data_IF_533195160673
#
_entry.id   IF_533195160673
#
_cell.length_a   1.000
_cell.length_b   1.000
_cell.length_c   1.000
_cell.angle_alpha   90.00
_cell.angle_beta   90.00
_cell.angle_gamma   90.00
#
_symmetry.space_group_name_H-M   'P 1'
#
loop_
_entity.id
_entity.type
_entity.pdbx_description
1 polymer ?
#
# COMPACT_ATOMS: atom_id res chain seq x y z
N UNK A 1 -29.58 -38.21 63.63
CA UNK A 1 -30.36 -39.09 63.08
C UNK A 1 -31.46 -38.09 62.16
N UNK A 2 -31.13 -38.65 60.72
CA UNK A 2 -32.09 -38.20 59.69
C UNK A 2 -33.37 -39.19 59.40
N UNK A 3 -34.37 -38.67 59.82
CA UNK A 3 -35.60 -39.99 59.28
C UNK A 3 -36.02 -40.79 58.31
N UNK A 4 -35.89 -41.77 58.00
CA UNK A 4 -35.89 -42.45 56.80
C UNK A 4 -37.13 -42.23 55.94
N UNK A 5 -38.35 -41.11 56.29
CA UNK A 5 -39.22 -41.08 55.12
C UNK A 5 -39.03 -40.21 54.62
N UNK A 6 -38.20 -39.39 54.47
CA UNK A 6 -37.79 -38.29 52.91
C UNK A 6 -37.64 -39.35 51.57
N UNK A 7 -36.85 -40.34 51.72
CA UNK A 7 -36.47 -41.10 50.07
C UNK A 7 -37.46 -41.97 49.45
N UNK A 8 -38.82 -42.49 50.15
CA UNK A 8 -39.70 -42.84 49.35
C UNK A 8 -40.55 -41.69 49.03
N UNK A 9 -40.59 -41.43 49.42
CA UNK A 9 -41.60 -39.71 48.56
C UNK A 9 -40.29 -39.09 47.64
N UNK A 10 -39.52 -39.05 47.73
CA UNK A 10 -38.47 -38.18 46.32
C UNK A 10 -38.39 -39.18 45.40
N UNK A 11 -38.34 -40.57 45.74
CA UNK A 11 -38.51 -41.82 44.30
C UNK A 11 -39.58 -41.74 43.97
N UNK A 12 -40.92 -41.89 44.61
CA UNK A 12 -42.51 -41.60 43.68
C UNK A 12 -42.74 -40.42 43.03
N UNK A 13 -41.82 -39.16 43.66
CA UNK A 13 -41.89 -37.74 42.27
C UNK A 13 -40.90 -38.34 41.42
N UNK A 14 -39.83 -38.65 41.48
CA UNK A 14 -39.21 -39.52 40.45
C UNK A 14 -39.36 -39.75 39.22
N UNK A 15 -40.22 -40.66 39.53
CA UNK A 15 -40.96 -41.78 38.58
C UNK A 15 -42.65 -41.26 38.14
N UNK A 16 -43.18 -40.39 38.69
CA UNK A 16 -44.19 -39.65 38.02
C UNK A 16 -43.54 -38.48 37.09
N UNK A 17 -42.37 -38.09 37.03
CA UNK A 17 -42.19 -36.51 36.65
C UNK A 17 -40.91 -36.86 35.68
N UNK A 18 -40.81 -37.94 35.68
CA UNK A 18 -38.87 -37.86 34.89
C UNK A 18 -39.23 -37.15 33.41
N UNK A 19 -40.42 -36.93 32.71
CA UNK A 19 -40.60 -36.49 31.72
C UNK A 19 -40.07 -34.70 31.72
N UNK A 20 -39.76 -34.04 32.91
CA UNK A 20 -39.33 -32.56 33.23
C UNK A 20 -38.03 -32.97 33.36
N UNK A 21 -37.17 -33.68 32.89
CA UNK A 21 -35.88 -33.71 32.47
C UNK A 21 -35.37 -33.40 31.12
N UNK A 22 -36.10 -34.12 29.74
CA UNK A 22 -35.98 -33.80 28.52
C UNK A 22 -36.66 -32.27 28.03
N UNK A 23 -37.69 -31.82 28.90
CA UNK A 23 -38.29 -31.05 28.61
C UNK A 23 -37.38 -29.51 29.29
N UNK A 24 -37.07 -29.73 30.68
CA UNK A 24 -35.93 -28.68 30.98
C UNK A 24 -34.50 -28.59 30.24
N UNK A 25 -34.49 -29.67 29.39
CA UNK A 25 -33.04 -29.44 28.62
C UNK A 25 -33.70 -28.77 27.61
N UNK A 26 -34.51 -29.66 26.95
CA UNK A 26 -35.33 -28.41 25.89
C UNK A 26 -34.91 -26.90 26.05
N UNK A 27 -35.79 -26.43 26.89
CA UNK A 27 -36.12 -25.42 27.23
C UNK A 27 -34.81 -24.53 27.32
N UNK A 28 -33.48 -25.22 28.36
CA UNK A 28 -31.81 -24.71 28.46
C UNK A 28 -31.99 -24.48 27.04
N UNK A 29 -31.63 -25.80 26.00
CA UNK A 29 -31.04 -25.44 24.96
C UNK A 29 -31.58 -24.52 24.05
N UNK A 30 -32.51 -24.35 24.11
CA UNK A 30 -33.86 -23.30 22.94
C UNK A 30 -33.14 -21.90 23.73
N UNK A 31 -33.34 -21.51 25.03
CA UNK A 31 -32.76 -20.63 25.91
C UNK A 31 -30.92 -19.96 25.05
N UNK A 32 -30.05 -20.90 25.08
CA UNK A 32 -28.79 -21.20 24.59
C UNK A 32 -28.76 -20.62 23.17
N UNK A 33 -29.84 -21.27 22.56
CA UNK A 33 -29.55 -20.86 20.83
C UNK A 33 -30.23 -19.50 20.73
N UNK A 34 -31.11 -19.06 21.21
CA UNK A 34 -31.93 -17.20 21.57
C UNK A 34 -30.56 -16.61 21.67
N UNK A 35 -29.82 -16.63 22.64
CA UNK A 35 -28.51 -16.00 23.26
C UNK A 35 -27.46 -16.03 22.69
N UNK A 36 -27.12 -17.06 22.06
CA UNK A 36 -26.28 -17.30 20.36
C UNK A 36 -26.83 -16.80 19.47
N UNK A 37 -27.76 -16.84 18.81
CA UNK A 37 -28.32 -15.82 17.32
C UNK A 37 -28.44 -14.59 18.08
N UNK A 38 -28.80 -13.82 18.90
CA UNK A 38 -28.93 -12.71 19.65
C UNK A 38 -26.66 -11.75 19.44
N UNK A 39 -26.12 -12.55 19.84
CA UNK A 39 -24.85 -12.21 20.36
C UNK A 39 -24.72 -12.08 18.66
N UNK A 40 -24.47 -13.17 17.55
CA UNK A 40 -24.10 -12.96 16.25
C UNK A 40 -24.30 -11.72 15.72
N UNK A 41 -25.86 -11.67 15.75
CA UNK A 41 -26.35 -10.54 15.28
C UNK A 41 -25.41 -9.08 15.51
N UNK A 42 -25.40 -9.22 16.88
CA UNK A 42 -25.08 -8.11 17.61
C UNK A 42 -23.11 -8.19 16.92
N UNK A 43 -22.07 -9.27 16.60
CA UNK A 43 -20.86 -8.77 16.21
C UNK A 43 -21.25 -8.57 14.44
N UNK A 44 -22.13 -9.52 14.04
CA UNK A 44 -22.33 -8.55 12.68
C UNK A 44 -22.86 -7.26 12.28
N UNK A 45 -23.25 -6.78 13.71
CA UNK A 45 -23.51 -5.10 13.07
C UNK A 45 -21.95 -4.47 13.87
N UNK A 46 -21.76 -4.42 14.96
CA UNK A 46 -20.44 -4.10 14.67
C UNK A 46 -19.57 -4.16 14.04
N UNK A 47 -19.04 -5.49 13.20
CA UNK A 47 -17.95 -5.67 12.07
C UNK A 47 -18.61 -5.19 10.94
N UNK A 48 -20.01 -4.54 10.70
CA UNK A 48 -20.24 -4.11 9.81
C UNK A 48 -20.37 -2.54 9.35
N UNK A 49 -20.14 -1.85 11.07
CA UNK A 49 -19.74 -0.30 11.24
C UNK A 49 -18.48 -0.55 11.19
N UNK A 50 -17.72 -1.10 11.73
CA UNK A 50 -16.10 -0.90 11.16
C UNK A 50 -16.36 -1.35 9.60
N UNK A 51 -16.38 -1.93 9.47
CA UNK A 51 -16.06 -1.82 7.78
C UNK A 51 -16.01 -0.94 6.92
N UNK A 52 -17.41 -0.40 7.66
CA UNK A 52 -17.61 0.92 6.78
C UNK A 52 -16.99 2.29 7.47
N UNK A 53 -16.43 2.27 8.71
CA UNK A 53 -15.23 3.01 9.04
C UNK A 53 -13.51 2.94 8.62
N UNK A 54 -13.56 1.46 8.42
CA UNK A 54 -12.15 1.34 7.12
C UNK A 54 -12.50 1.56 6.06
N UNK A 55 -13.85 2.02 5.60
CA UNK A 55 -14.11 2.21 3.76
C UNK A 55 -13.43 3.67 3.90
N UNK A 56 -14.81 4.38 4.95
CA UNK A 56 -13.90 5.77 5.06
C UNK A 56 -12.77 5.93 4.69
N UNK A 57 -11.79 5.68 6.10
CA UNK A 57 -10.43 5.69 6.20
C UNK A 57 -9.55 5.57 4.37
N UNK A 58 -10.46 4.32 4.07
CA UNK A 58 -9.00 3.92 2.95
C UNK A 58 -9.66 4.91 1.65
N UNK A 59 -10.65 5.37 1.32
CA UNK A 59 -11.13 6.47 0.86
C UNK A 59 -10.37 7.69 0.80
N UNK A 60 -10.29 8.01 2.06
CA UNK A 60 -9.85 9.86 2.63
C UNK A 60 -8.06 9.64 2.19
N UNK A 61 -8.05 7.87 2.88
CA UNK A 61 -5.90 7.88 2.57
C UNK A 61 -5.79 7.93 0.95
N UNK A 62 -6.93 7.77 0.56
CA UNK A 62 -6.70 7.56 -1.54
C UNK A 62 -6.65 8.94 -1.90
N UNK A 63 -7.86 9.84 -1.49
CA UNK A 63 -7.93 11.24 -1.45
C UNK A 63 -6.47 11.87 -1.27
N UNK A 64 -5.90 11.82 -0.28
CA UNK A 64 -5.12 12.52 0.46
C UNK A 64 -3.13 12.07 -0.33
N UNK A 65 -3.62 11.01 -1.03
CA UNK A 65 -2.22 10.35 -1.43
C UNK A 65 -2.24 10.76 -3.10
N UNK A 66 -3.36 10.85 -3.62
CA UNK A 66 -3.36 11.34 -4.85
C UNK A 66 -3.21 13.03 -5.15
N UNK A 67 -3.68 13.95 -4.08
CA UNK A 67 -3.59 14.77 -3.77
C UNK A 67 -1.93 15.50 -3.82
N UNK A 68 -1.33 14.35 -2.51
CA UNK A 68 0.46 14.18 -2.23
C UNK A 68 1.34 14.04 -3.92
N UNK A 69 0.69 12.91 -4.74
CA UNK A 69 1.05 12.83 -5.55
C UNK A 69 0.69 14.13 -7.12
N UNK A 70 -0.04 14.83 -6.73
CA UNK A 70 -0.25 16.28 -7.75
C UNK A 70 0.80 16.93 -7.53
N UNK A 71 0.31 17.16 -6.10
CA UNK A 71 1.64 18.40 -5.78
C UNK A 71 2.73 17.88 -5.77
N UNK A 72 3.57 17.02 -5.39
CA UNK A 72 4.75 16.47 -5.96
C UNK A 72 5.06 16.73 -7.69
N UNK A 73 4.26 16.54 -8.21
CA UNK A 73 4.24 16.91 -9.53
C UNK A 73 4.29 18.17 -10.15
N UNK A 74 3.51 18.92 -9.67
CA UNK A 74 3.45 20.64 -9.88
C UNK A 74 5.10 21.13 -9.10
N UNK A 75 5.35 20.50 -7.92
CA UNK A 75 6.50 21.03 -7.79
C UNK A 75 7.65 20.54 -8.22
N UNK A 76 7.55 19.52 -9.26
CA UNK A 76 9.04 19.07 -10.30
C UNK A 76 8.76 19.55 -11.55
N UNK A 77 7.37 20.06 -11.84
CA UNK A 77 7.56 20.45 -13.26
C UNK A 77 7.91 22.03 -12.90
N UNK A 78 7.48 22.45 -11.84
CA UNK A 78 8.22 24.21 -11.49
C UNK A 78 9.96 24.14 -11.13
N UNK A 79 9.67 22.96 -11.19
CA UNK A 79 11.62 23.36 -10.83
C UNK A 79 12.47 22.94 -11.83
N UNK A 80 11.55 22.10 -12.96
CA UNK A 80 11.94 21.52 -14.03
C UNK A 80 12.29 23.24 -15.22
N UNK A 81 11.21 24.18 -14.84
CA UNK A 81 10.96 25.19 -15.56
C UNK A 81 11.72 26.23 -15.07
N UNK A 82 11.84 26.00 -13.81
CA UNK A 82 13.25 26.92 -13.52
C UNK A 82 14.56 26.62 -13.75
N UNK A 83 15.05 25.65 -14.42
CA UNK A 83 16.06 25.00 -14.97
C UNK A 83 16.11 24.92 -16.38
N UNK A 84 15.51 25.24 -17.01
CA UNK A 84 15.54 25.31 -18.39
C UNK A 84 15.88 26.49 -19.08
N UNK A 85 16.15 27.81 -18.60
CA UNK A 85 17.10 28.79 -18.87
C UNK A 85 18.76 28.35 -18.46
N UNK A 86 18.71 27.85 -17.20
CA UNK A 86 19.90 27.50 -17.11
C UNK A 86 20.57 26.23 -18.28
N UNK A 87 20.07 25.36 -18.48
CA UNK A 87 20.79 24.61 -19.39
C UNK A 87 20.68 25.16 -20.61
N UNK A 88 19.69 26.02 -21.13
CA UNK A 88 19.79 26.96 -22.54
C UNK A 88 21.21 27.82 -22.42
N UNK A 89 21.06 28.55 -21.61
CA UNK A 89 22.26 29.36 -21.30
C UNK A 89 24.19 29.12 -21.36
N UNK A 90 23.97 27.55 -20.53
CA UNK A 90 25.24 26.92 -20.32
C UNK A 90 25.71 26.36 -21.70
N UNK A 91 24.32 25.98 -22.35
CA UNK A 91 24.87 25.16 -23.78
C UNK A 91 25.50 26.68 -24.58
N UNK A 92 24.42 27.78 -24.43
CA UNK A 92 25.34 28.68 -25.56
C UNK A 92 26.51 29.22 -24.91
N UNK A 93 26.70 29.38 -24.07
CA UNK A 93 27.98 29.49 -23.29
C UNK A 93 28.97 28.66 -23.41
N UNK A 94 28.90 27.25 -23.51
CA UNK A 94 30.09 26.20 -24.26
C UNK A 94 30.03 26.41 -25.59
N UNK A 95 28.90 26.64 -26.59
CA UNK A 95 29.35 26.71 -28.09
C UNK A 95 29.29 27.86 -28.19
N UNK A 96 29.45 29.41 -27.76
CA UNK A 96 30.09 30.29 -27.76
C UNK A 96 31.81 30.20 -27.53
N UNK A 97 32.08 29.85 -26.62
CA UNK A 97 33.16 29.20 -25.95
C UNK A 97 34.33 28.24 -27.00
N UNK A 98 33.37 27.30 -27.52
CA UNK A 98 34.03 26.15 -28.16
C UNK A 98 34.62 26.71 -29.94
N UNK A 99 33.57 27.90 -29.74
CA UNK A 99 33.77 28.89 -31.11
C UNK A 99 35.11 29.95 -31.09
N UNK A 100 35.50 29.99 -29.98
CA UNK A 100 37.12 30.96 -29.81
C UNK A 100 38.46 30.59 -29.82
N UNK A 101 39.06 30.38 -30.64
CA UNK A 101 40.54 29.54 -30.78
C UNK A 101 41.09 29.00 -29.63
N UNK A 102 40.83 29.39 -28.69
CA UNK A 102 41.22 28.77 -27.20
C UNK A 102 40.16 27.41 -27.19
N UNK A 103 39.70 27.65 -27.19
CA UNK A 103 38.00 26.62 -26.97
C UNK A 103 38.30 25.89 -27.95
N UNK A 104 37.80 26.44 -29.11
CA UNK A 104 38.20 25.18 -30.15
C UNK A 104 39.60 24.15 -29.94
N UNK A 105 41.28 24.75 -29.32
CA UNK A 105 41.88 23.89 -29.68
C UNK A 105 41.77 23.09 -28.07
N UNK A 106 40.51 23.50 -27.28
CA UNK A 106 40.28 22.01 -26.59
C UNK A 106 39.15 20.89 -27.03
N UNK A 107 37.96 21.23 -27.40
CA UNK A 107 37.34 20.89 -28.62
C UNK A 107 38.21 20.04 -29.97
N UNK A 108 38.85 20.53 -29.92
CA UNK A 108 39.64 20.17 -31.17
C UNK A 108 40.44 18.83 -31.24
N UNK A 109 40.95 17.76 -29.72
CA UNK A 109 41.33 16.73 -29.66
C UNK A 109 40.65 16.25 -31.18
N UNK A 110 41.00 15.95 -31.95
CA UNK A 110 39.94 15.07 -32.38
C UNK A 110 39.78 13.71 -32.44
N UNK A 111 41.03 13.23 -31.86
CA UNK A 111 41.21 11.96 -31.03
C UNK A 111 40.30 12.15 -29.86
N UNK A 112 40.28 12.72 -29.13
CA UNK A 112 39.11 12.59 -27.71
C UNK A 112 38.18 12.42 -28.51
N UNK A 113 37.18 13.21 -29.81
CA UNK A 113 36.22 12.88 -30.18
C UNK A 113 35.83 12.02 -31.01
N UNK A 114 36.76 11.32 -31.55
CA UNK A 114 37.06 10.05 -32.42
C UNK A 114 36.75 9.03 -31.31
N UNK A 115 37.42 9.03 -30.07
CA UNK A 115 37.06 8.14 -28.82
C UNK A 115 35.88 8.10 -28.46
N UNK A 116 35.49 9.31 -28.09
CA UNK A 116 33.63 9.69 -27.73
C UNK A 116 32.66 9.10 -28.65
N UNK A 117 33.18 9.06 -30.33
CA UNK A 117 32.54 8.42 -31.27
C UNK A 117 32.35 6.83 -31.05
N UNK A 118 33.48 6.12 -30.80
CA UNK A 118 33.65 5.09 -31.04
C UNK A 118 33.22 4.69 -29.49
N UNK A 119 33.48 5.30 -28.48
CA UNK A 119 32.73 4.41 -27.01
C UNK A 119 31.27 4.40 -27.32
N UNK A 120 30.66 5.81 -28.08
CA UNK A 120 28.85 5.89 -28.17
C UNK A 120 28.65 4.75 -28.84
N UNK A 121 29.34 4.46 -30.16
CA UNK A 121 28.89 3.59 -31.03
C UNK A 121 28.95 2.12 -30.25
N UNK A 122 30.25 1.80 -29.35
CA UNK A 122 30.46 0.15 -28.79
C UNK A 122 28.99 0.41 -28.28
N UNK A 123 29.05 1.46 -27.10
CA UNK A 123 27.74 1.14 -26.48
C UNK A 123 26.28 0.72 -26.90
N UNK A 124 26.08 1.75 -27.79
CA UNK A 124 25.26 1.32 -28.95
C UNK A 124 25.14 0.66 -30.37
N UNK A 125 26.14 -0.38 -30.50
CA UNK A 125 26.47 -1.04 -31.30
C UNK A 125 25.80 -2.70 -31.08
N UNK A 126 25.13 -2.68 -29.64
CA UNK A 126 24.15 -4.22 -29.11
C UNK A 126 23.17 -4.40 -28.23
N UNK A 127 22.58 -3.29 -28.58
CA UNK A 127 21.33 -2.94 -27.86
C UNK A 127 19.54 -2.43 -28.76
N UNK A 128 18.94 -3.53 -29.08
CA UNK A 128 17.79 -2.96 -29.78
C UNK A 128 17.67 -1.59 -28.99
N UNK A 129 16.41 -1.15 -30.16
CA UNK A 129 16.12 0.12 -30.21
C UNK A 129 14.96 0.34 -29.00
N UNK A 130 14.66 -0.41 -28.10
CA UNK A 130 14.09 -0.34 -26.82
C UNK A 130 14.21 0.44 -25.86
N UNK A 131 15.51 0.95 -25.80
CA UNK A 131 16.40 1.37 -24.44
C UNK A 131 15.86 3.12 -24.65
N UNK A 132 15.04 3.81 -25.15
CA UNK A 132 13.86 4.84 -24.86
C UNK A 132 13.55 4.53 -23.98
N UNK A 133 12.51 3.86 -23.74
CA UNK A 133 11.96 3.61 -22.93
C UNK A 133 12.08 3.27 -21.10
N UNK A 134 13.30 2.89 -20.82
CA UNK A 134 13.28 2.26 -19.32
C UNK A 134 14.25 3.86 -18.72
N UNK A 135 13.87 4.96 -18.71
CA UNK A 135 14.39 5.98 -17.85
C UNK A 135 13.69 5.91 -16.04
N UNK A 136 12.84 5.07 -16.04
CA UNK A 136 12.45 5.28 -14.67
C UNK A 136 12.91 4.46 -13.58
N UNK A 137 13.98 4.05 -13.83
CA UNK A 137 14.39 2.95 -12.61
C UNK A 137 16.03 4.33 -12.18
N UNK A 138 16.39 4.76 -12.35
CA UNK A 138 17.47 5.61 -12.11
C UNK A 138 17.83 6.87 -10.66
N UNK A 139 16.76 6.58 -10.13
CA UNK A 139 16.74 6.78 -8.46
C UNK A 139 17.32 5.86 -7.63
N UNK A 140 18.31 5.49 -7.41
CA UNK A 140 18.99 5.23 -6.39
C UNK A 140 18.56 5.10 -5.20
N UNK A 141 18.11 4.71 -4.32
CA UNK A 141 17.36 4.47 -2.72
C UNK A 141 18.66 5.56 -2.23
N UNK A 142 18.48 6.32 -1.48
CA UNK A 142 19.23 6.67 -0.05
C UNK A 142 19.19 5.79 0.92
N UNK A 143 20.17 4.93 1.34
CA UNK A 143 19.70 4.53 2.93
C UNK A 143 19.27 5.38 3.69
N UNK A 144 18.00 5.24 4.60
CA UNK A 144 17.68 5.66 5.16
C UNK A 144 18.61 5.99 6.66
N UNK A 145 18.34 6.71 8.05
CA UNK A 145 18.68 6.95 8.34
C UNK A 145 18.53 5.59 9.86
#
# INVERSE_FOLDING_TARGET
MIPPLAIGAALDFMRGKWWILPAAALALWALIERGNARHFEKLHLQDAALIERAKRESAEQLAKNERRVADATADYAARAVAQEPIILKSRETIREYAQTPAGAAQCLDAARADGVRASRNALFAGDDTGAAQGGSGAVQALPSP
#
